data_IF_897188180539
#
_entry.id   IF_897188180539
#
_cell.length_a   1.000
_cell.length_b   1.000
_cell.length_c   1.000
_cell.angle_alpha   90.00
_cell.angle_beta   90.00
_cell.angle_gamma   90.00
#
_symmetry.space_group_name_H-M   'P 1'
#
loop_
_entity.id
_entity.type
_entity.pdbx_description
1 polymer ?
#
# COMPACT_ATOMS: atom_id res chain seq x y z
N UNK A 1 5.64 -3.82 12.28
CA UNK A 1 4.94 -3.65 10.69
C UNK A 1 3.76 -2.46 11.10
N UNK A 2 2.85 -2.31 11.99
CA UNK A 2 1.78 -1.83 12.27
C UNK A 2 2.66 0.00 12.42
N UNK A 3 3.78 -0.04 13.45
CA UNK A 3 4.62 1.22 13.94
C UNK A 3 5.39 1.66 12.20
N UNK A 4 5.40 0.96 11.34
CA UNK A 4 5.73 1.12 10.50
C UNK A 4 5.10 1.76 9.42
N UNK A 5 3.85 1.70 9.77
CA UNK A 5 2.71 2.44 8.82
C UNK A 5 2.48 3.84 9.74
N UNK A 6 2.40 3.46 11.01
CA UNK A 6 2.13 5.02 11.71
C UNK A 6 3.21 6.27 11.59
N UNK A 7 4.32 5.20 11.33
CA UNK A 7 5.86 6.32 10.49
C UNK A 7 5.28 6.71 9.85
N UNK A 8 4.94 5.80 8.40
CA UNK A 8 4.89 6.46 7.08
C UNK A 8 3.52 7.49 6.98
N UNK A 9 2.67 7.28 7.73
CA UNK A 9 1.79 8.12 7.77
C UNK A 9 1.83 9.49 8.32
N UNK A 10 2.87 9.39 9.40
CA UNK A 10 3.31 11.07 10.16
C UNK A 10 4.31 11.30 8.92
N UNK A 11 5.48 10.78 8.46
CA UNK A 11 6.63 11.40 7.71
C UNK A 11 6.18 11.51 5.61
N UNK A 12 5.78 10.29 5.59
CA UNK A 12 5.09 9.93 4.28
C UNK A 12 3.69 10.01 3.53
N UNK A 13 2.77 10.62 4.08
CA UNK A 13 1.50 10.83 4.18
C UNK A 13 1.11 11.10 2.98
N UNK A 14 1.57 12.11 2.30
CA UNK A 14 1.39 12.47 0.89
C UNK A 14 1.69 11.45 -0.36
N UNK A 15 2.94 10.73 -0.17
CA UNK A 15 3.42 9.67 -1.18
C UNK A 15 2.48 8.56 -1.13
N UNK A 16 1.79 8.27 -0.06
CA UNK A 16 1.29 6.55 0.74
C UNK A 16 -0.58 7.45 -0.28
N UNK A 17 -0.89 8.39 0.00
CA UNK A 17 -2.24 9.14 -0.51
C UNK A 17 -1.92 8.78 -2.08
N UNK A 18 -0.94 9.44 -2.69
CA UNK A 18 -0.54 9.02 -4.10
C UNK A 18 -0.35 7.92 -4.82
N UNK A 19 0.00 6.81 -3.92
CA UNK A 19 0.12 5.34 -3.99
C UNK A 19 -0.83 5.18 -4.09
N UNK A 20 -1.71 5.08 -3.11
CA UNK A 20 -3.09 4.32 -3.35
C UNK A 20 -4.42 4.62 -4.44
N UNK A 21 -4.21 5.92 -4.39
CA UNK A 21 -4.88 6.86 -5.61
C UNK A 21 -4.22 5.99 -6.83
N UNK A 22 -3.10 5.79 -7.38
CA UNK A 22 -2.95 5.12 -8.41
C UNK A 22 -3.22 3.72 -8.41
N UNK A 23 -2.98 2.90 -7.34
CA UNK A 23 -3.75 1.83 -7.32
C UNK A 23 -5.57 1.40 -7.75
N UNK A 24 -6.09 2.86 -6.98
CA UNK A 24 -7.47 3.06 -7.18
C UNK A 24 -7.51 3.29 -8.61
N UNK A 25 -6.75 4.06 -9.52
CA UNK A 25 -6.61 4.55 -10.81
C UNK A 25 -6.44 3.25 -11.97
N UNK A 26 -6.21 1.96 -11.45
CA UNK A 26 -5.79 1.18 -12.42
C UNK A 26 -7.41 0.56 -12.85
N UNK A 27 -8.30 0.72 -11.89
CA UNK A 27 -10.06 0.24 -12.73
C UNK A 27 -10.36 -1.04 -12.25
N UNK A 28 -9.34 -1.93 -10.86
CA UNK A 28 -9.38 -2.83 -11.07
C UNK A 28 -9.84 -3.31 -9.63
N UNK A 29 -11.31 -4.27 -9.39
CA UNK A 29 -11.18 -4.76 -7.81
C UNK A 29 -10.22 -5.29 -7.14
N UNK A 30 -9.54 -6.07 -7.94
CA UNK A 30 -8.88 -6.91 -7.39
C UNK A 30 -7.44 -6.62 -7.96
N UNK A 31 -6.10 -6.73 -7.20
CA UNK A 31 -5.13 -6.50 -7.37
C UNK A 31 -3.84 -8.13 -7.06
N UNK A 32 -3.53 -8.57 -7.71
CA UNK A 32 -2.61 -9.72 -7.47
C UNK A 32 -1.20 -8.62 -6.87
N UNK A 33 -0.16 -9.90 -6.23
CA UNK A 33 1.32 -9.15 -5.85
C UNK A 33 2.00 -8.71 -7.33
N UNK A 34 2.00 -9.21 -8.38
CA UNK A 34 2.40 -8.54 -9.29
C UNK A 34 1.67 -7.29 -9.67
N UNK A 35 0.74 -7.51 -9.96
CA UNK A 35 -0.36 -5.78 -10.11
C UNK A 35 0.31 -4.86 -9.22
N UNK A 36 0.24 -5.14 -8.05
CA UNK A 36 1.16 -4.08 -6.73
C UNK A 36 2.31 -3.99 -6.73
N UNK A 37 3.10 -4.79 -7.02
CA UNK A 37 4.46 -4.56 -6.77
C UNK A 37 4.86 -3.52 -8.17
N UNK A 38 4.38 -4.40 -9.66
CA UNK A 38 4.90 -3.35 -11.05
C UNK A 38 4.53 -1.93 -11.02
N UNK A 39 3.11 -1.69 -10.30
CA UNK A 39 2.78 -0.54 -10.03
C UNK A 39 3.60 0.23 -9.08
N UNK A 40 3.91 -0.51 -7.94
CA UNK A 40 5.47 0.09 -6.75
C UNK A 40 5.94 0.54 -7.35
N UNK A 41 6.99 -0.17 -8.05
CA UNK A 41 8.25 0.15 -8.94
C UNK A 41 7.98 1.27 -9.79
N UNK A 42 7.16 1.29 -10.81
CA UNK A 42 6.54 2.53 -11.50
C UNK A 42 6.60 4.10 -10.92
N UNK A 43 6.07 3.49 -9.85
CA UNK A 43 5.77 4.47 -8.19
C UNK A 43 6.93 5.32 -8.27
N UNK A 44 8.28 4.34 -7.99
CA UNK A 44 9.45 4.44 -7.20
C UNK A 44 10.25 5.19 -8.00
N UNK A 45 9.58 4.53 -9.62
CA UNK A 45 10.61 6.19 -10.50
C UNK A 45 10.15 7.28 -10.81
N UNK A 46 8.68 7.26 -10.07
CA UNK A 46 8.48 8.89 -10.53
C UNK A 46 8.89 9.55 -9.25
N UNK A 47 9.03 11.18 -9.23
CA UNK A 47 10.23 12.19 -7.93
C UNK A 47 8.87 12.21 -6.97
N UNK A 48 7.92 11.36 -7.11
CA UNK A 48 7.14 11.62 -6.07
C UNK A 48 7.02 10.46 -5.25
N UNK A 49 7.68 8.91 -5.57
CA UNK A 49 7.61 7.94 -5.23
C UNK A 49 8.92 7.87 -4.86
N UNK A 50 10.11 8.42 -5.36
CA UNK A 50 11.81 8.09 -4.77
C UNK A 50 11.87 7.78 -3.56
N UNK A 51 11.52 8.85 -2.29
CA UNK A 51 11.31 8.50 -0.98
C UNK A 51 11.11 7.23 -0.55
N UNK A 52 9.74 6.66 -0.99
CA UNK A 52 9.46 5.58 -0.98
C UNK A 52 9.96 4.29 -1.11
N UNK A 53 10.87 3.65 -2.11
CA UNK A 53 11.60 2.81 -2.21
C UNK A 53 12.48 2.21 -1.73
N UNK A 54 13.32 2.96 -1.01
CA UNK A 54 13.65 2.53 0.45
C UNK A 54 13.20 2.15 1.38
N UNK A 55 11.76 2.27 1.77
CA UNK A 55 11.41 2.17 3.16
C UNK A 55 10.64 1.59 3.68
N UNK A 56 10.08 1.38 4.94
CA UNK A 56 8.94 0.34 5.12
C UNK A 56 7.79 0.07 4.82
N UNK A 57 7.45 0.91 3.57
CA UNK A 57 6.03 0.54 2.65
C UNK A 57 6.82 -0.31 1.87
N UNK A 58 8.15 -0.55 1.28
CA UNK A 58 8.29 -1.28 0.02
C UNK A 58 8.38 -2.73 0.52
N UNK A 59 8.74 -2.71 1.75
CA UNK A 59 8.65 -3.84 2.34
C UNK A 59 7.27 -4.66 2.70
N UNK A 60 6.54 -3.66 3.08
CA UNK A 60 5.01 -4.18 2.81
C UNK A 60 4.04 -4.24 2.39
N UNK A 61 4.40 -3.32 1.10
CA UNK A 61 4.00 -3.75 -0.55
C UNK A 61 4.94 -5.37 -1.09
N UNK A 62 6.05 -5.27 -0.84
CA UNK A 62 6.97 -6.63 -1.06
C UNK A 62 6.30 -7.87 -0.18
N UNK A 63 5.81 -7.73 0.79
CA UNK A 63 4.88 -9.26 1.31
C UNK A 63 3.26 -9.33 1.01
N UNK A 64 3.07 -7.95 0.39
CA UNK A 64 1.58 -8.36 -0.13
C UNK A 64 1.24 -9.86 -0.79
N UNK A 65 -0.04 -10.06 -1.21
CA UNK A 65 -0.60 -11.04 -1.84
C UNK A 65 -1.52 -10.96 -2.29
N UNK A 66 -2.39 -9.69 -1.94
CA UNK A 66 -3.39 -8.99 -2.90
C UNK A 66 -3.76 -8.28 -2.15
N UNK A 67 -4.90 -7.04 -3.31
CA UNK A 67 -5.49 -6.21 -3.10
C UNK A 67 -7.33 -6.00 -3.37
N UNK A 68 -8.17 -5.83 -2.49
CA UNK A 68 -9.35 -5.87 -2.99
C UNK A 68 -10.01 -4.06 -2.65
N UNK A 69 -10.36 -3.59 -3.97
CA UNK A 69 -11.07 -2.48 -4.12
C UNK A 69 -11.99 -2.60 -4.21
N UNK A 70 -12.37 -0.86 -3.58
CA UNK A 70 -13.86 -0.59 -3.13
C UNK A 70 -13.86 1.39 -3.14
N UNK A 71 -13.81 1.93 -3.62
CA UNK A 71 -13.70 3.15 -3.14
C UNK A 71 -14.55 3.75 -2.10
N UNK A 72 -14.09 4.10 -1.28
CA UNK A 72 -12.92 4.83 -0.89
C UNK A 72 -12.08 4.13 -0.47
N UNK A 73 -12.13 2.86 -0.13
CA UNK A 73 -11.64 1.83 0.53
C UNK A 73 -10.80 0.89 0.12
N UNK A 74 -9.64 0.87 0.31
CA UNK A 74 -8.36 0.00 -0.08
C UNK A 74 -7.95 -0.98 1.03
N UNK A 75 -8.24 -2.33 0.73
CA UNK A 75 -7.62 -3.66 1.71
C UNK A 75 -6.78 -4.33 1.23
N UNK A 76 -5.66 -4.46 1.90
CA UNK A 76 -4.34 -5.20 1.76
C UNK A 76 -3.97 -6.51 1.91
N UNK A 77 -3.93 -7.72 1.94
CA UNK A 77 -3.75 -8.73 2.93
C UNK A 77 -2.17 -8.96 2.49
N UNK A 78 -1.54 -8.62 4.01
CA UNK A 78 0.04 -9.05 3.76
C UNK A 78 0.31 -10.14 4.79
N UNK A 79 1.52 -10.79 4.04
CA UNK A 79 1.79 -12.02 4.27
C UNK A 79 3.24 -12.03 5.07
N UNK A 80 3.89 -11.17 6.15
CA UNK A 80 5.19 -10.86 6.76
C UNK A 80 6.11 -12.71 6.67
N UNK A 81 5.62 -13.44 7.15
CA UNK A 81 6.22 -14.72 7.30
C UNK A 81 5.23 -15.97 7.17
N UNK A 82 5.77 -16.86 6.79
CA UNK A 82 5.05 -18.51 6.81
C UNK A 82 3.65 -18.67 7.85
N UNK A 83 2.83 -18.90 6.93
CA UNK A 83 1.15 -18.44 7.83
C UNK A 83 0.88 -17.45 8.60
N UNK A 84 1.44 -16.44 8.48
CA UNK A 84 1.19 -15.15 9.43
C UNK A 84 0.98 -13.60 8.43
N UNK A 85 -0.66 -13.71 8.75
CA UNK A 85 -1.15 -12.63 7.74
C UNK A 85 -1.65 -10.95 8.65
N UNK A 86 -1.58 -9.88 7.96
CA UNK A 86 -2.26 -9.02 8.87
C UNK A 86 -3.18 -8.46 7.10
N UNK A 87 -4.39 -8.17 7.52
CA UNK A 87 -5.10 -7.73 6.71
C UNK A 87 -5.14 -6.41 7.63
N UNK A 88 -5.12 -5.35 6.22
CA UNK A 88 -5.13 -3.86 6.69
C UNK A 88 -6.52 -2.94 5.43
N UNK A 89 -6.92 -2.01 5.89
CA UNK A 89 -7.99 -1.61 5.59
C UNK A 89 -7.25 0.02 5.10
N UNK A 90 -7.19 0.99 4.14
CA UNK A 90 -7.08 2.06 4.47
C UNK A 90 -8.55 2.87 3.50
N UNK A 91 -8.79 3.63 4.66
CA UNK A 91 -9.35 4.86 3.86
C UNK A 91 -8.63 5.75 3.21
N UNK A 92 -8.54 5.98 1.94
CA UNK A 92 -8.01 6.78 0.35
C UNK A 92 -7.96 8.35 1.12
N UNK A 93 -9.46 8.80 1.38
CA UNK A 93 -9.38 10.39 1.06
C UNK A 93 -9.05 10.42 2.55
N UNK A 94 -9.54 9.95 3.67
CA UNK A 94 -9.06 10.20 4.54
C UNK A 94 -7.68 10.06 5.35
N UNK A 95 -6.99 9.49 4.52
CA UNK A 95 -5.53 8.49 5.25
C UNK A 95 -5.47 7.94 6.49
N UNK A 96 -6.74 7.48 6.76
CA UNK A 96 -6.86 6.41 7.90
C UNK A 96 -6.71 4.52 7.45
N UNK A 97 -6.28 4.44 8.49
CA UNK A 97 -6.31 3.04 8.49
C UNK A 97 -6.57 2.12 9.57
N UNK A 98 -6.88 1.01 9.08
CA UNK A 98 -7.41 -0.17 10.55
C UNK A 98 -6.80 -1.74 9.82
N UNK A 99 -6.02 -2.04 11.03
CA UNK A 99 -5.82 -3.87 11.15
C UNK A 99 -7.15 -4.89 11.74
N UNK A 100 -7.53 -5.45 10.09
CA UNK A 100 -8.99 -5.98 10.31
C UNK A 100 -8.70 -7.65 10.61
#
# INVERSE_FOLDING_TARGET
>A
MIETIDELLRERRESLFMLLHRYLGLGRRFLLYSDLWDEFQRFCESREGVSMCDSGLARIIGAAQEAALEAPWFYLAVRPRVARWIYLRFHVDSMEYQEI
#
